data_IF_983435451540
#
_entry.id   IF_983435451540
#
_cell.length_a   1.000
_cell.length_b   1.000
_cell.length_c   1.000
_cell.angle_alpha   90.00
_cell.angle_beta   90.00
_cell.angle_gamma   90.00
#
_symmetry.space_group_name_H-M   'P 1'
#
loop_
_entity.id
_entity.type
_entity.pdbx_description
1 polymer ?
2 non-polymer ?
3 non-polymer ?
4 non-polymer ?
5 water ?
#
# COMPACT_ATOMS: atom_id res chain seq x y z
N UNK A 7 8.56 -10.06 -11.83
CA UNK A 7 7.17 -10.14 -12.30
C UNK A 7 6.80 -8.80 -12.94
N UNK A 8 5.95 -8.84 -13.94
CA UNK A 8 5.33 -7.62 -14.47
C UNK A 8 4.24 -7.11 -13.58
N UNK A 9 3.76 -7.90 -12.61
CA UNK A 9 2.58 -7.51 -11.78
C UNK A 9 2.86 -7.80 -10.32
N UNK A 10 3.95 -7.31 -9.76
CA UNK A 10 4.24 -7.60 -8.35
C UNK A 10 3.16 -7.08 -7.40
N UNK A 11 2.89 -7.80 -6.32
CA UNK A 11 2.05 -7.31 -5.23
C UNK A 11 2.75 -6.18 -4.51
N UNK A 12 2.03 -5.18 -4.12
CA UNK A 12 2.58 -4.03 -3.38
C UNK A 12 2.14 -4.09 -1.94
N UNK A 13 3.08 -4.09 -1.01
CA UNK A 13 2.81 -4.20 0.43
C UNK A 13 3.49 -3.04 1.15
N UNK A 14 3.01 -2.75 2.36
CA UNK A 14 3.71 -1.79 3.19
C UNK A 14 5.08 -2.28 3.60
N UNK A 15 6.01 -1.33 3.67
CA UNK A 15 7.40 -1.58 4.05
C UNK A 15 7.67 -0.76 5.31
N UNK A 16 7.55 -1.40 6.45
CA UNK A 16 7.49 -0.75 7.76
C UNK A 16 8.40 -1.48 8.71
N UNK A 17 9.17 -0.74 9.48
CA UNK A 17 9.82 -1.22 10.69
C UNK A 17 9.02 -0.75 11.89
N UNK A 18 8.62 -1.65 12.75
CA UNK A 18 7.65 -1.42 13.80
C UNK A 18 8.28 -0.94 15.09
N UNK A 19 9.61 -0.89 15.17
CA UNK A 19 10.25 -0.33 16.37
C UNK A 19 9.89 -1.11 17.62
N UNK A 20 9.39 -0.40 18.59
CA UNK A 20 8.94 -0.86 19.94
C UNK A 20 7.54 -1.43 19.90
N UNK A 21 6.88 -1.45 18.74
CA UNK A 21 5.41 -1.66 18.65
C UNK A 21 5.04 -2.68 17.57
N UNK A 22 5.71 -3.84 17.61
CA UNK A 22 5.40 -4.95 16.69
C UNK A 22 3.94 -5.35 16.84
N UNK A 23 3.33 -5.14 17.99
CA UNK A 23 1.91 -5.52 18.21
C UNK A 23 0.98 -4.77 17.28
N UNK A 24 1.41 -3.64 16.71
CA UNK A 24 0.49 -2.84 15.86
C UNK A 24 0.44 -3.34 14.42
N UNK A 25 1.34 -4.23 14.06
CA UNK A 25 1.35 -4.72 12.66
C UNK A 25 0.03 -5.44 12.41
N UNK A 26 -0.69 -5.08 11.33
CA UNK A 26 -1.93 -5.80 11.04
C UNK A 26 -1.65 -7.28 10.73
N UNK A 27 -2.53 -8.11 11.22
CA UNK A 27 -2.47 -9.53 10.82
C UNK A 27 -2.89 -9.69 9.35
N UNK A 28 -2.54 -10.80 8.73
CA UNK A 28 -3.05 -11.20 7.38
C UNK A 28 -4.57 -11.05 7.41
N UNK A 29 -5.19 -11.54 8.48
CA UNK A 29 -6.65 -11.55 8.57
C UNK A 29 -7.22 -10.12 8.56
N UNK A 30 -6.61 -9.23 9.30
CA UNK A 30 -7.05 -7.81 9.42
C UNK A 30 -6.90 -7.14 8.05
N UNK A 31 -5.81 -7.44 7.39
CA UNK A 31 -5.56 -6.91 6.06
C UNK A 31 -6.61 -7.39 5.06
N UNK A 32 -6.90 -8.67 5.06
CA UNK A 32 -7.89 -9.24 4.13
C UNK A 32 -9.26 -8.62 4.42
N UNK A 33 -9.59 -8.47 5.68
CA UNK A 33 -10.83 -7.79 6.12
C UNK A 33 -10.96 -6.38 5.52
N UNK A 34 -9.94 -5.58 5.72
CA UNK A 34 -9.96 -4.19 5.26
C UNK A 34 -10.08 -4.13 3.74
N UNK A 35 -9.38 -5.02 3.04
CA UNK A 35 -9.44 -5.06 1.56
C UNK A 35 -10.89 -5.34 1.17
N UNK A 36 -11.57 -6.22 1.88
CA UNK A 36 -12.94 -6.56 1.49
C UNK A 36 -13.81 -5.32 1.62
N UNK A 37 -13.67 -4.60 2.71
CA UNK A 37 -14.42 -3.35 2.98
C UNK A 37 -14.17 -2.30 1.88
N UNK A 38 -12.88 -2.09 1.64
CA UNK A 38 -12.48 -1.11 0.59
C UNK A 38 -13.04 -1.51 -0.79
N UNK A 39 -12.95 -2.78 -1.13
CA UNK A 39 -13.37 -3.24 -2.46
C UNK A 39 -14.88 -3.04 -2.53
N UNK A 40 -15.62 -3.29 -1.46
CA UNK A 40 -17.04 -3.06 -1.50
C UNK A 40 -17.34 -1.58 -1.65
N UNK A 41 -16.68 -0.71 -0.89
CA UNK A 41 -16.85 0.74 -1.04
C UNK A 41 -16.63 1.19 -2.48
N UNK A 42 -15.56 0.64 -3.11
CA UNK A 42 -15.27 1.03 -4.50
C UNK A 42 -16.39 0.65 -5.47
N UNK A 43 -17.19 -0.33 -5.17
CA UNK A 43 -18.32 -0.67 -6.05
C UNK A 43 -19.29 0.51 -6.14
N UNK A 44 -19.44 1.25 -5.08
CA UNK A 44 -20.36 2.41 -5.07
C UNK A 44 -19.64 3.70 -5.37
N UNK A 45 -18.32 3.72 -5.15
CA UNK A 45 -17.51 4.92 -5.27
C UNK A 45 -16.38 4.57 -6.26
N UNK A 46 -16.69 4.41 -7.55
CA UNK A 46 -15.62 4.14 -8.53
C UNK A 46 -14.55 5.22 -8.53
N UNK A 47 -13.32 4.80 -8.80
CA UNK A 47 -12.19 5.74 -8.88
C UNK A 47 -12.36 6.73 -10.01
N UNK A 48 -11.97 8.00 -9.80
CA UNK A 48 -12.01 8.96 -10.88
C UNK A 48 -11.05 8.56 -12.01
N UNK A 49 -11.40 8.99 -13.19
CA UNK A 49 -10.59 8.73 -14.43
C UNK A 49 -9.32 9.53 -14.30
N UNK A 50 -8.09 8.98 -14.16
CA UNK A 50 -6.92 9.86 -14.07
C UNK A 50 -6.63 10.69 -15.33
N UNK A 51 -7.11 10.31 -16.51
CA UNK A 51 -6.92 11.14 -17.74
C UNK A 51 -7.75 12.43 -17.62
N UNK A 52 -8.77 12.46 -16.76
CA UNK A 52 -9.72 13.59 -16.76
C UNK A 52 -9.86 14.21 -15.37
N UNK A 53 -9.66 13.45 -14.29
CA UNK A 53 -9.97 13.92 -12.92
C UNK A 53 -9.02 15.04 -12.48
N UNK A 54 -9.60 16.02 -11.79
CA UNK A 54 -8.83 17.05 -11.09
C UNK A 54 -8.30 16.53 -9.77
N UNK A 55 -7.29 17.16 -9.21
CA UNK A 55 -6.77 16.76 -7.90
C UNK A 55 -7.83 16.86 -6.81
N UNK A 56 -8.65 17.88 -6.89
CA UNK A 56 -9.71 18.02 -5.91
C UNK A 56 -10.67 16.81 -5.99
N UNK A 57 -11.06 16.42 -7.20
CA UNK A 57 -11.93 15.24 -7.40
C UNK A 57 -11.27 14.00 -6.81
N UNK A 58 -9.99 13.83 -7.03
CA UNK A 58 -9.27 12.66 -6.50
C UNK A 58 -9.25 12.67 -4.98
N UNK A 59 -8.93 13.82 -4.39
CA UNK A 59 -8.86 13.97 -2.93
C UNK A 59 -10.23 13.74 -2.26
N UNK A 60 -11.26 14.31 -2.83
CA UNK A 60 -12.61 14.13 -2.21
C UNK A 60 -13.06 12.70 -2.40
N UNK A 61 -12.76 12.07 -3.54
CA UNK A 61 -13.07 10.64 -3.69
C UNK A 61 -12.31 9.82 -2.66
N UNK A 62 -11.06 10.04 -2.46
CA UNK A 62 -10.31 9.32 -1.43
C UNK A 62 -10.98 9.42 -0.08
N UNK A 63 -11.36 10.66 0.29
CA UNK A 63 -12.09 10.97 1.56
C UNK A 63 -13.31 10.07 1.64
N UNK A 64 -14.07 10.01 0.57
CA UNK A 64 -15.31 9.23 0.56
C UNK A 64 -15.06 7.75 0.81
N UNK A 65 -13.97 7.21 0.30
CA UNK A 65 -13.68 5.80 0.52
C UNK A 65 -13.28 5.58 1.97
N UNK A 66 -12.43 6.43 2.53
CA UNK A 66 -12.04 6.30 3.94
C UNK A 66 -13.28 6.36 4.83
N UNK A 67 -14.17 7.29 4.57
CA UNK A 67 -15.42 7.45 5.37
C UNK A 67 -16.30 6.22 5.20
N UNK A 68 -16.43 5.74 3.98
CA UNK A 68 -17.20 4.52 3.72
C UNK A 68 -16.67 3.37 4.55
N UNK A 69 -15.37 3.16 4.54
CA UNK A 69 -14.82 2.03 5.30
C UNK A 69 -15.04 2.19 6.76
N UNK A 70 -14.88 3.37 7.33
CA UNK A 70 -15.16 3.60 8.76
C UNK A 70 -16.64 3.36 9.02
N UNK A 71 -17.53 3.88 8.21
CA UNK A 71 -18.99 3.75 8.45
C UNK A 71 -19.35 2.25 8.38
N UNK A 72 -18.87 1.52 7.39
CA UNK A 72 -19.25 0.12 7.17
C UNK A 72 -18.80 -0.67 8.35
N UNK A 73 -17.69 -0.33 8.94
CA UNK A 73 -17.19 -1.11 10.07
C UNK A 73 -17.64 -0.54 11.42
N UNK A 74 -18.61 0.34 11.46
CA UNK A 74 -19.24 0.67 12.75
C UNK A 74 -18.59 1.78 13.53
N UNK A 75 -17.77 2.61 12.90
CA UNK A 75 -16.97 3.63 13.64
C UNK A 75 -17.71 4.92 13.92
N UNK A 76 -18.94 5.11 13.56
CA UNK A 76 -19.72 6.34 13.85
C UNK A 76 -20.94 5.95 14.65
N UNK A 77 -21.26 6.78 15.64
CA UNK A 77 -22.47 6.52 16.46
C UNK A 77 -23.71 7.06 15.79
N UNK A 78 -24.88 6.89 16.47
CA UNK A 78 -26.18 7.37 15.94
C UNK A 78 -26.29 8.89 15.84
N UNK A 79 -25.34 9.67 16.34
CA UNK A 79 -25.30 11.15 16.15
C UNK A 79 -24.32 11.50 15.03
N UNK A 80 -23.63 10.51 14.40
CA UNK A 80 -22.61 10.70 13.34
C UNK A 80 -21.19 10.93 13.93
N UNK A 81 -21.03 10.78 15.22
CA UNK A 81 -19.73 11.10 15.89
C UNK A 81 -18.79 9.89 15.85
N UNK A 82 -17.53 10.10 15.51
CA UNK A 82 -16.55 8.99 15.52
C UNK A 82 -16.43 8.43 16.90
N UNK A 83 -16.31 7.13 17.00
CA UNK A 83 -16.23 6.36 18.26
C UNK A 83 -14.82 6.37 18.82
N UNK A 84 -14.46 7.53 19.37
CA UNK A 84 -13.11 7.70 19.99
C UNK A 84 -12.88 6.66 21.08
N UNK A 85 -13.90 6.33 21.89
CA UNK A 85 -13.70 5.38 22.99
C UNK A 85 -13.46 3.98 22.44
N UNK A 86 -14.09 3.65 21.32
CA UNK A 86 -13.77 2.36 20.65
C UNK A 86 -12.32 2.34 20.21
N UNK A 87 -11.82 3.45 19.65
CA UNK A 87 -10.42 3.53 19.22
C UNK A 87 -9.47 3.28 20.39
N UNK A 88 -9.78 3.90 21.51
CA UNK A 88 -9.02 3.73 22.76
C UNK A 88 -9.00 2.24 23.17
N UNK A 89 -10.19 1.66 23.18
CA UNK A 89 -10.26 0.24 23.62
C UNK A 89 -9.50 -0.66 22.66
N UNK A 90 -9.49 -0.33 21.38
CA UNK A 90 -8.77 -1.15 20.37
C UNK A 90 -7.28 -1.03 20.62
N UNK A 91 -6.76 0.15 21.00
CA UNK A 91 -5.33 0.29 21.34
C UNK A 91 -5.04 -0.61 22.54
N UNK A 92 -5.84 -0.51 23.60
CA UNK A 92 -5.58 -1.36 24.79
C UNK A 92 -5.52 -2.86 24.40
N UNK A 93 -6.35 -3.27 23.46
CA UNK A 93 -6.44 -4.70 23.08
C UNK A 93 -5.20 -5.12 22.32
N UNK A 94 -4.35 -4.21 21.83
CA UNK A 94 -3.12 -4.60 21.12
C UNK A 94 -2.10 -5.16 22.09
N UNK A 95 -2.21 -4.84 23.38
CA UNK A 95 -1.27 -5.38 24.38
C UNK A 95 0.15 -4.90 24.11
N UNK A 96 0.29 -3.60 23.88
CA UNK A 96 1.61 -2.92 23.81
C UNK A 96 2.33 -3.10 25.14
N UNK A 97 3.62 -2.88 25.14
CA UNK A 97 4.40 -2.78 26.41
C UNK A 97 3.80 -1.64 27.23
N UNK A 98 3.76 -1.79 28.56
CA UNK A 98 3.00 -0.87 29.44
C UNK A 98 3.43 0.59 29.23
N UNK A 99 4.72 0.89 29.12
CA UNK A 99 5.21 2.30 29.10
C UNK A 99 4.71 2.90 27.76
N UNK A 100 4.84 2.15 26.67
CA UNK A 100 4.35 2.59 25.35
C UNK A 100 2.85 2.76 25.40
N UNK A 101 2.11 1.80 25.93
CA UNK A 101 0.66 1.92 26.00
C UNK A 101 0.31 3.25 26.67
N UNK A 102 0.87 3.53 27.85
CA UNK A 102 0.50 4.73 28.60
C UNK A 102 0.74 5.99 27.75
N UNK A 103 1.89 6.04 27.09
CA UNK A 103 2.19 7.19 26.22
C UNK A 103 1.22 7.28 25.06
N UNK A 104 0.92 6.19 24.41
CA UNK A 104 -0.06 6.18 23.29
C UNK A 104 -1.45 6.62 23.75
N UNK A 105 -1.88 6.12 24.91
CA UNK A 105 -3.22 6.47 25.41
C UNK A 105 -3.29 7.96 25.83
N UNK A 106 -2.21 8.52 26.27
CA UNK A 106 -2.17 9.97 26.56
C UNK A 106 -2.29 10.76 25.28
N UNK A 107 -1.59 10.31 24.22
CA UNK A 107 -1.73 10.99 22.91
C UNK A 107 -3.11 10.74 22.37
N UNK A 108 -3.75 9.61 22.61
CA UNK A 108 -5.16 9.45 22.19
C UNK A 108 -5.93 10.64 22.72
N UNK A 109 -5.84 10.93 24.00
CA UNK A 109 -6.60 12.05 24.60
C UNK A 109 -6.18 13.35 23.90
N UNK A 110 -4.89 13.55 23.76
CA UNK A 110 -4.46 14.83 23.17
C UNK A 110 -4.96 14.98 21.73
N UNK A 111 -4.96 13.90 20.98
CA UNK A 111 -5.39 13.91 19.57
C UNK A 111 -6.91 14.06 19.49
N UNK A 112 -7.69 13.44 20.38
CA UNK A 112 -9.14 13.64 20.40
C UNK A 112 -9.42 15.10 20.69
N UNK A 113 -8.74 15.67 21.68
CA UNK A 113 -8.98 17.09 22.04
C UNK A 113 -8.68 17.98 20.85
N UNK A 114 -7.50 17.77 20.25
CA UNK A 114 -7.12 18.61 19.08
C UNK A 114 -8.20 18.51 18.00
N UNK A 115 -8.66 17.29 17.74
CA UNK A 115 -9.58 17.06 16.60
C UNK A 115 -10.90 17.73 16.91
N UNK A 116 -11.37 17.63 18.12
CA UNK A 116 -12.71 18.12 18.48
C UNK A 116 -12.70 19.63 18.69
N UNK A 117 -11.60 20.20 19.15
CA UNK A 117 -11.55 21.68 19.27
C UNK A 117 -11.35 22.33 17.90
N UNK A 118 -10.67 21.70 16.94
CA UNK A 118 -10.36 22.34 15.65
C UNK A 118 -11.58 22.23 14.76
N UNK A 119 -12.27 21.10 14.77
CA UNK A 119 -13.33 20.84 13.77
C UNK A 119 -14.67 20.55 14.43
N UNK A 120 -15.73 21.13 13.90
CA UNK A 120 -17.11 20.74 14.23
C UNK A 120 -17.60 19.66 13.26
N UNK A 121 -17.04 19.55 12.08
CA UNK A 121 -17.40 18.49 11.11
C UNK A 121 -16.87 17.15 11.63
N UNK A 122 -17.74 16.17 11.77
CA UNK A 122 -17.40 14.88 12.38
C UNK A 122 -16.41 14.11 11.52
N UNK A 123 -16.45 14.29 10.19
CA UNK A 123 -15.48 13.65 9.28
C UNK A 123 -14.11 14.33 9.42
N UNK A 124 -14.07 15.66 9.46
CA UNK A 124 -12.81 16.36 9.67
C UNK A 124 -12.21 15.94 11.03
N UNK A 125 -13.05 15.76 12.05
CA UNK A 125 -12.54 15.33 13.37
C UNK A 125 -11.79 13.99 13.22
N UNK A 126 -12.38 13.01 12.58
CA UNK A 126 -11.74 11.68 12.52
C UNK A 126 -10.50 11.78 11.63
N UNK A 127 -10.55 12.58 10.57
CA UNK A 127 -9.37 12.76 9.72
C UNK A 127 -8.20 13.32 10.51
N UNK A 128 -8.44 14.37 11.29
CA UNK A 128 -7.32 14.95 12.06
C UNK A 128 -6.90 13.99 13.17
N UNK A 129 -7.83 13.32 13.85
CA UNK A 129 -7.46 12.34 14.90
C UNK A 129 -6.56 11.26 14.31
N UNK A 130 -6.92 10.72 13.15
CA UNK A 130 -6.13 9.59 12.58
C UNK A 130 -4.75 10.10 12.18
N UNK A 131 -4.66 11.31 11.59
CA UNK A 131 -3.35 11.85 11.22
C UNK A 131 -2.50 12.09 12.46
N UNK A 132 -3.11 12.66 13.47
CA UNK A 132 -2.47 12.95 14.78
C UNK A 132 -1.93 11.67 15.42
N UNK A 133 -2.73 10.64 15.38
CA UNK A 133 -2.31 9.35 16.01
C UNK A 133 -1.23 8.68 15.13
N UNK A 134 -1.35 8.77 13.82
CA UNK A 134 -0.30 8.16 12.93
C UNK A 134 1.05 8.76 13.30
N UNK A 135 1.10 10.07 13.40
CA UNK A 135 2.33 10.78 13.73
C UNK A 135 2.82 10.47 15.12
N UNK A 136 1.94 10.60 16.12
CA UNK A 136 2.37 10.40 17.51
C UNK A 136 2.68 8.95 17.84
N UNK A 137 1.94 8.00 17.37
CA UNK A 137 2.27 6.58 17.56
C UNK A 137 3.61 6.31 16.95
N UNK A 138 3.86 6.84 15.73
CA UNK A 138 5.14 6.60 15.02
C UNK A 138 6.31 7.12 15.86
N UNK A 139 6.13 8.31 16.42
CA UNK A 139 7.19 8.91 17.26
C UNK A 139 7.43 8.09 18.51
N UNK A 140 6.39 7.70 19.23
CA UNK A 140 6.53 6.96 20.50
C UNK A 140 7.19 5.62 20.22
N UNK A 141 6.81 4.98 19.14
CA UNK A 141 7.21 3.58 18.87
C UNK A 141 8.54 3.51 18.13
N UNK A 142 8.96 4.60 17.52
CA UNK A 142 10.11 4.57 16.56
C UNK A 142 9.80 3.84 15.29
N UNK A 143 8.58 3.97 14.78
CA UNK A 143 8.19 3.31 13.53
C UNK A 143 8.73 4.08 12.35
N UNK A 144 9.28 3.36 11.36
CA UNK A 144 9.68 3.97 10.07
C UNK A 144 8.85 3.34 8.96
N UNK A 145 8.36 4.18 8.08
CA UNK A 145 7.52 3.70 6.94
C UNK A 145 8.20 4.18 5.66
N UNK A 146 8.34 3.27 4.70
CA UNK A 146 8.95 3.64 3.42
C UNK A 146 7.92 4.40 2.59
N UNK A 147 8.31 5.58 2.10
CA UNK A 147 7.41 6.38 1.24
C UNK A 147 8.24 6.47 -0.04
N UNK B 7 -10.50 3.73 13.71
CA UNK B 7 -9.31 3.16 14.33
C UNK B 7 -8.18 4.16 14.35
N UNK B 8 -7.36 4.11 15.40
CA UNK B 8 -6.11 4.89 15.41
C UNK B 8 -5.06 4.25 14.52
N UNK B 9 -5.19 2.97 14.17
CA UNK B 9 -4.17 2.22 13.43
C UNK B 9 -4.81 1.42 12.26
N UNK B 10 -5.54 2.09 11.38
CA UNK B 10 -6.15 1.33 10.26
C UNK B 10 -5.13 0.66 9.35
N UNK B 11 -5.47 -0.55 8.88
CA UNK B 11 -4.67 -1.21 7.85
C UNK B 11 -4.76 -0.41 6.58
N UNK B 12 -3.64 -0.33 5.87
CA UNK B 12 -3.59 0.35 4.57
C UNK B 12 -3.48 -0.69 3.45
N UNK B 13 -4.41 -0.62 2.53
CA UNK B 13 -4.57 -1.61 1.46
C UNK B 13 -4.60 -0.88 0.13
N UNK B 14 -4.22 -1.56 -0.98
CA UNK B 14 -4.39 -0.99 -2.31
C UNK B 14 -5.87 -0.72 -2.58
N UNK B 15 -6.07 0.38 -3.29
CA UNK B 15 -7.39 0.84 -3.74
C UNK B 15 -7.35 0.86 -5.25
N UNK B 16 -7.83 -0.21 -5.90
CA UNK B 16 -7.60 -0.45 -7.34
C UNK B 16 -8.87 -0.94 -7.95
N UNK B 17 -9.19 -0.46 -9.15
CA UNK B 17 -10.22 -1.05 -10.02
C UNK B 17 -9.49 -1.78 -11.11
N UNK B 18 -9.80 -3.01 -11.30
CA UNK B 18 -9.02 -3.90 -12.16
C UNK B 18 -9.49 -3.93 -13.62
N UNK B 19 -10.56 -3.22 -13.92
CA UNK B 19 -10.95 -3.06 -15.34
C UNK B 19 -11.24 -4.38 -15.98
N UNK B 20 -10.61 -4.66 -17.12
CA UNK B 20 -10.75 -5.92 -17.88
C UNK B 20 -9.91 -7.06 -17.34
N UNK B 21 -9.18 -6.81 -16.22
CA UNK B 21 -8.04 -7.68 -15.87
C UNK B 21 -8.12 -8.03 -14.39
N UNK B 22 -9.26 -8.49 -13.86
CA UNK B 22 -9.37 -8.98 -12.48
C UNK B 22 -8.38 -10.11 -12.26
N UNK B 23 -7.99 -10.84 -13.27
CA UNK B 23 -7.04 -11.99 -13.14
C UNK B 23 -5.72 -11.49 -12.55
N UNK B 24 -5.41 -10.24 -12.64
CA UNK B 24 -4.11 -9.69 -12.18
C UNK B 24 -4.17 -9.33 -10.68
N UNK B 25 -5.32 -9.32 -10.05
CA UNK B 25 -5.39 -8.96 -8.62
C UNK B 25 -4.67 -9.99 -7.77
N UNK B 26 -3.73 -9.61 -6.91
CA UNK B 26 -3.03 -10.60 -6.10
C UNK B 26 -4.02 -11.34 -5.19
N UNK B 27 -3.76 -12.63 -5.08
CA UNK B 27 -4.46 -13.43 -4.06
C UNK B 27 -3.98 -13.06 -2.65
N UNK B 28 -4.74 -13.47 -1.63
CA UNK B 28 -4.32 -13.31 -0.24
C UNK B 28 -2.97 -14.04 -0.07
N UNK B 29 -2.82 -15.20 -0.63
CA UNK B 29 -1.55 -16.00 -0.48
C UNK B 29 -0.38 -15.20 -1.06
N UNK B 30 -0.56 -14.64 -2.24
CA UNK B 30 0.51 -13.88 -2.92
C UNK B 30 0.85 -12.65 -2.08
N UNK B 31 -0.17 -12.00 -1.55
CA UNK B 31 0.04 -10.81 -0.70
C UNK B 31 0.82 -11.16 0.57
N UNK B 32 0.43 -12.26 1.22
CA UNK B 32 1.08 -12.69 2.44
C UNK B 32 2.51 -13.11 2.15
N UNK B 33 2.79 -13.79 1.03
CA UNK B 33 4.17 -14.15 0.70
C UNK B 33 4.98 -12.88 0.49
N UNK B 34 4.44 -11.90 -0.25
CA UNK B 34 5.22 -10.68 -0.50
C UNK B 34 5.54 -9.96 0.80
N UNK B 35 4.61 -9.89 1.73
CA UNK B 35 4.87 -9.30 3.07
C UNK B 35 5.96 -10.09 3.77
N UNK B 36 5.90 -11.41 3.73
CA UNK B 36 6.90 -12.24 4.44
C UNK B 36 8.29 -11.95 3.84
N UNK B 37 8.36 -11.83 2.51
CA UNK B 37 9.63 -11.56 1.83
C UNK B 37 10.15 -10.15 2.20
N UNK B 38 9.26 -9.17 2.11
CA UNK B 38 9.68 -7.81 2.48
C UNK B 38 10.12 -7.76 3.94
N UNK B 39 9.47 -8.41 4.86
CA UNK B 39 9.81 -8.31 6.29
C UNK B 39 11.14 -8.98 6.46
N UNK B 40 11.42 -10.06 5.76
CA UNK B 40 12.73 -10.67 5.88
C UNK B 40 13.81 -9.80 5.28
N UNK B 41 13.56 -9.19 4.14
CA UNK B 41 14.49 -8.23 3.55
C UNK B 41 14.81 -7.07 4.49
N UNK B 42 13.81 -6.56 5.19
CA UNK B 42 14.08 -5.45 6.14
C UNK B 42 14.97 -5.86 7.31
N UNK B 43 15.06 -7.11 7.62
CA UNK B 43 15.88 -7.53 8.78
C UNK B 43 17.29 -7.26 8.41
N UNK B 44 17.70 -7.21 7.12
CA UNK B 44 19.07 -6.85 6.72
C UNK B 44 19.18 -5.47 6.06
N UNK B 45 18.11 -4.87 5.52
CA UNK B 45 18.09 -3.64 4.73
C UNK B 45 17.21 -2.64 5.48
N UNK B 46 17.73 -2.06 6.57
CA UNK B 46 16.93 -1.20 7.39
C UNK B 46 16.56 0.10 6.70
N UNK B 47 15.38 0.62 6.97
CA UNK B 47 15.00 1.93 6.45
C UNK B 47 15.96 3.01 6.93
N UNK B 48 16.33 3.94 6.02
CA UNK B 48 17.15 5.07 6.47
C UNK B 48 16.39 5.96 7.46
N UNK B 49 17.14 6.55 8.35
CA UNK B 49 16.65 7.49 9.35
C UNK B 49 16.27 8.77 8.60
N UNK B 50 15.02 9.21 8.57
CA UNK B 50 14.72 10.47 7.90
C UNK B 50 15.35 11.73 8.53
N UNK B 51 15.82 11.66 9.79
CA UNK B 51 16.54 12.84 10.35
C UNK B 51 17.85 13.06 9.62
N UNK B 52 18.40 12.03 8.97
CA UNK B 52 19.80 12.09 8.49
C UNK B 52 19.89 11.75 6.99
N UNK B 53 18.88 11.05 6.45
CA UNK B 53 19.01 10.40 5.12
C UNK B 53 18.94 11.40 3.97
N UNK B 54 19.80 11.21 3.02
CA UNK B 54 19.71 11.89 1.71
C UNK B 54 18.58 11.27 0.92
N UNK B 55 18.12 11.96 -0.13
CA UNK B 55 17.13 11.35 -1.08
C UNK B 55 17.85 10.23 -1.84
N UNK B 56 19.09 10.38 -2.15
CA UNK B 56 19.79 9.30 -2.83
C UNK B 56 19.79 8.06 -1.95
N UNK B 57 20.07 8.16 -0.66
CA UNK B 57 20.07 7.01 0.25
C UNK B 57 18.67 6.43 0.29
N UNK B 58 17.64 7.21 0.37
CA UNK B 58 16.25 6.70 0.43
C UNK B 58 15.96 5.96 -0.85
N UNK B 59 16.30 6.53 -1.99
CA UNK B 59 16.02 5.89 -3.29
C UNK B 59 16.81 4.60 -3.43
N UNK B 60 18.06 4.58 -3.09
CA UNK B 60 18.84 3.37 -3.22
C UNK B 60 18.31 2.32 -2.26
N UNK B 61 17.89 2.64 -1.07
CA UNK B 61 17.28 1.67 -0.16
C UNK B 61 16.00 1.12 -0.78
N UNK B 62 15.12 1.96 -1.29
CA UNK B 62 13.91 1.40 -1.93
C UNK B 62 14.26 0.41 -3.05
N UNK B 63 15.23 0.75 -3.88
CA UNK B 63 15.71 -0.16 -4.94
C UNK B 63 16.20 -1.46 -4.31
N UNK B 64 16.94 -1.42 -3.21
CA UNK B 64 17.45 -2.64 -2.59
C UNK B 64 16.34 -3.53 -2.10
N UNK B 65 15.27 -2.99 -1.58
CA UNK B 65 14.14 -3.82 -1.08
C UNK B 65 13.48 -4.51 -2.27
N UNK B 66 13.26 -3.77 -3.35
CA UNK B 66 12.68 -4.40 -4.54
C UNK B 66 13.58 -5.51 -5.07
N UNK B 67 14.87 -5.29 -5.13
CA UNK B 67 15.84 -6.28 -5.62
C UNK B 67 15.81 -7.48 -4.72
N UNK B 68 15.89 -7.26 -3.40
CA UNK B 68 15.86 -8.30 -2.40
C UNK B 68 14.64 -9.18 -2.59
N UNK B 69 13.48 -8.59 -2.76
CA UNK B 69 12.23 -9.36 -2.87
C UNK B 69 12.21 -10.11 -4.18
N UNK B 70 12.65 -9.58 -5.27
CA UNK B 70 12.72 -10.27 -6.55
C UNK B 70 13.73 -11.41 -6.44
N UNK B 71 14.88 -11.21 -5.86
CA UNK B 71 15.86 -12.28 -5.70
C UNK B 71 15.29 -13.40 -4.85
N UNK B 72 14.58 -13.11 -3.78
CA UNK B 72 14.03 -14.11 -2.87
C UNK B 72 13.06 -14.96 -3.63
N UNK B 73 12.41 -14.44 -4.61
CA UNK B 73 11.37 -15.17 -5.34
C UNK B 73 11.93 -15.74 -6.64
N UNK B 74 13.21 -15.74 -6.81
CA UNK B 74 13.79 -16.48 -7.95
C UNK B 74 13.81 -15.78 -9.27
N UNK B 75 13.74 -14.45 -9.29
CA UNK B 75 13.56 -13.70 -10.54
C UNK B 75 14.86 -13.36 -11.23
N UNK B 76 16.03 -13.79 -10.80
CA UNK B 76 17.32 -13.51 -11.50
C UNK B 76 18.06 -14.80 -11.76
N UNK B 77 18.73 -14.90 -12.89
CA UNK B 77 19.65 -16.01 -13.13
C UNK B 77 20.96 -15.81 -12.35
N UNK B 78 21.81 -16.83 -12.46
CA UNK B 78 23.06 -16.83 -11.66
C UNK B 78 23.94 -15.63 -12.00
N UNK B 79 23.89 -15.13 -13.25
CA UNK B 79 24.69 -13.94 -13.66
C UNK B 79 24.04 -12.66 -13.14
N UNK B 80 22.81 -12.63 -12.71
CA UNK B 80 22.17 -11.46 -12.15
C UNK B 80 21.17 -10.87 -13.12
N UNK B 81 20.88 -11.56 -14.22
CA UNK B 81 19.95 -11.02 -15.26
C UNK B 81 18.52 -11.37 -14.88
N UNK B 82 17.62 -10.43 -15.00
CA UNK B 82 16.21 -10.66 -14.70
C UNK B 82 15.66 -11.67 -15.68
N UNK B 83 14.81 -12.56 -15.17
CA UNK B 83 14.18 -13.64 -15.96
C UNK B 83 12.93 -13.12 -16.72
N UNK B 84 13.24 -12.40 -17.81
CA UNK B 84 12.20 -11.82 -18.65
C UNK B 84 11.26 -12.89 -19.20
N UNK B 85 11.82 -14.05 -19.60
CA UNK B 85 10.95 -15.10 -20.19
C UNK B 85 10.04 -15.69 -19.14
N UNK B 86 10.45 -15.77 -17.89
CA UNK B 86 9.57 -16.19 -16.78
C UNK B 86 8.43 -15.19 -16.64
N UNK B 87 8.76 -13.91 -16.72
CA UNK B 87 7.71 -12.88 -16.60
C UNK B 87 6.68 -13.06 -17.72
N UNK B 88 7.17 -13.31 -18.92
CA UNK B 88 6.30 -13.51 -20.13
C UNK B 88 5.38 -14.70 -19.92
N UNK B 89 5.95 -15.80 -19.42
CA UNK B 89 5.14 -17.01 -19.22
C UNK B 89 4.18 -16.78 -18.09
N UNK B 90 4.53 -16.00 -17.08
CA UNK B 90 3.60 -15.76 -15.94
C UNK B 90 2.41 -14.98 -16.50
N UNK B 91 2.62 -14.01 -17.41
CA UNK B 91 1.48 -13.25 -18.05
C UNK B 91 0.58 -14.27 -18.74
N UNK B 92 1.14 -15.14 -19.55
CA UNK B 92 0.30 -16.13 -20.29
C UNK B 92 -0.50 -16.97 -19.27
N UNK B 93 0.07 -17.32 -18.14
CA UNK B 93 -0.60 -18.18 -17.14
C UNK B 93 -1.68 -17.44 -16.37
N UNK B 94 -1.79 -16.12 -16.51
CA UNK B 94 -2.90 -15.36 -15.89
C UNK B 94 -4.22 -15.63 -16.61
N UNK B 95 -4.17 -16.09 -17.86
CA UNK B 95 -5.39 -16.43 -18.63
C UNK B 95 -6.28 -15.20 -18.77
N UNK B 96 -5.63 -14.14 -19.23
CA UNK B 96 -6.34 -12.91 -19.61
C UNK B 96 -7.18 -13.21 -20.86
N UNK B 97 -8.11 -12.33 -21.11
CA UNK B 97 -8.87 -12.39 -22.39
C UNK B 97 -7.87 -12.35 -23.55
N UNK B 98 -8.13 -13.05 -24.65
CA UNK B 98 -7.13 -13.25 -25.70
C UNK B 98 -6.62 -11.90 -26.25
N UNK B 99 -7.47 -10.92 -26.46
CA UNK B 99 -7.07 -9.63 -27.07
C UNK B 99 -6.19 -8.90 -26.07
N UNK B 100 -6.56 -8.92 -24.82
CA UNK B 100 -5.76 -8.31 -23.74
C UNK B 100 -4.40 -9.00 -23.68
N UNK B 101 -4.38 -10.32 -23.68
CA UNK B 101 -3.10 -11.04 -23.62
C UNK B 101 -2.21 -10.63 -24.78
N UNK B 102 -2.76 -10.63 -26.00
CA UNK B 102 -1.98 -10.27 -27.20
C UNK B 102 -1.31 -8.90 -27.02
N UNK B 103 -2.11 -7.93 -26.57
CA UNK B 103 -1.63 -6.57 -26.40
C UNK B 103 -0.57 -6.52 -25.29
N UNK B 104 -0.83 -7.18 -24.15
CA UNK B 104 0.12 -7.20 -23.02
C UNK B 104 1.43 -7.84 -23.44
N UNK B 105 1.39 -8.92 -24.26
CA UNK B 105 2.66 -9.58 -24.66
C UNK B 105 3.45 -8.74 -25.65
N UNK B 106 2.77 -7.99 -26.54
CA UNK B 106 3.49 -7.05 -27.42
C UNK B 106 4.22 -6.05 -26.57
N UNK B 107 3.56 -5.57 -25.49
CA UNK B 107 4.18 -4.58 -24.59
C UNK B 107 5.28 -5.24 -23.79
N UNK B 108 5.09 -6.47 -23.32
CA UNK B 108 6.20 -7.16 -22.62
C UNK B 108 7.47 -7.15 -23.46
N UNK B 109 7.33 -7.56 -24.71
CA UNK B 109 8.51 -7.66 -25.61
C UNK B 109 9.10 -6.26 -25.84
N UNK B 110 8.23 -5.26 -26.02
CA UNK B 110 8.74 -3.91 -26.31
C UNK B 110 9.34 -3.30 -25.06
N UNK B 111 8.81 -3.62 -23.88
CA UNK B 111 9.34 -3.10 -22.58
C UNK B 111 10.68 -3.76 -22.33
N UNK B 112 10.82 -5.06 -22.56
CA UNK B 112 12.09 -5.73 -22.40
C UNK B 112 13.16 -5.14 -23.30
N UNK B 113 12.83 -4.92 -24.56
CA UNK B 113 13.79 -4.37 -25.55
C UNK B 113 14.21 -2.98 -25.14
N UNK B 114 13.26 -2.15 -24.73
CA UNK B 114 13.61 -0.81 -24.23
C UNK B 114 14.56 -0.94 -23.03
N UNK B 115 14.25 -1.78 -22.07
CA UNK B 115 15.02 -1.91 -20.84
C UNK B 115 16.45 -2.30 -21.18
N UNK B 116 16.64 -3.25 -22.06
CA UNK B 116 18.00 -3.78 -22.35
C UNK B 116 18.78 -2.81 -23.22
N UNK B 117 18.11 -2.03 -24.03
CA UNK B 117 18.84 -1.09 -24.89
C UNK B 117 19.23 0.09 -24.04
N UNK B 118 18.40 0.56 -23.14
CA UNK B 118 18.63 1.82 -22.38
C UNK B 118 19.66 1.58 -21.30
N UNK B 119 19.67 0.40 -20.70
CA UNK B 119 20.46 0.14 -19.47
C UNK B 119 21.35 -1.07 -19.64
N UNK B 120 22.61 -0.97 -19.20
CA UNK B 120 23.51 -2.14 -19.10
C UNK B 120 23.42 -2.80 -17.71
N UNK B 121 23.01 -2.03 -16.71
CA UNK B 121 22.91 -2.48 -15.32
C UNK B 121 21.67 -3.38 -15.23
N UNK B 122 21.80 -4.59 -14.68
CA UNK B 122 20.67 -5.55 -14.70
C UNK B 122 19.52 -5.06 -13.84
N UNK B 123 19.83 -4.37 -12.75
CA UNK B 123 18.80 -3.82 -11.83
C UNK B 123 18.07 -2.65 -12.51
N UNK B 124 18.81 -1.76 -13.15
CA UNK B 124 18.15 -0.68 -13.93
C UNK B 124 17.21 -1.27 -14.99
N UNK B 125 17.64 -2.35 -15.63
CA UNK B 125 16.79 -3.03 -16.65
C UNK B 125 15.46 -3.47 -16.03
N UNK B 126 15.49 -4.11 -14.87
CA UNK B 126 14.21 -4.62 -14.31
C UNK B 126 13.38 -3.42 -13.85
N UNK B 127 14.01 -2.38 -13.36
CA UNK B 127 13.26 -1.19 -12.90
C UNK B 127 12.50 -0.56 -14.08
N UNK B 128 13.18 -0.40 -15.19
CA UNK B 128 12.51 0.19 -16.36
C UNK B 128 11.41 -0.74 -16.86
N UNK B 129 11.73 -2.06 -16.96
CA UNK B 129 10.72 -3.02 -17.45
C UNK B 129 9.48 -2.95 -16.57
N UNK B 130 9.62 -2.95 -15.23
CA UNK B 130 8.42 -3.03 -14.36
C UNK B 130 7.62 -1.72 -14.49
N UNK B 131 8.30 -0.56 -14.58
CA UNK B 131 7.57 0.72 -14.73
C UNK B 131 6.83 0.74 -16.08
N UNK B 132 7.51 0.29 -17.12
CA UNK B 132 6.95 0.20 -18.48
C UNK B 132 5.70 -0.70 -18.49
N UNK B 133 5.78 -1.82 -17.81
CA UNK B 133 4.64 -2.76 -17.80
C UNK B 133 3.53 -2.24 -16.90
N UNK B 134 3.88 -1.59 -15.78
CA UNK B 134 2.81 -1.02 -14.91
C UNK B 134 1.96 -0.07 -15.76
N UNK B 135 2.62 0.82 -16.49
CA UNK B 135 1.91 1.82 -17.32
C UNK B 135 1.08 1.14 -18.43
N UNK B 136 1.74 0.22 -19.14
CA UNK B 136 1.10 -0.37 -20.34
C UNK B 136 0.00 -1.35 -19.97
N UNK B 137 0.19 -2.14 -18.92
CA UNK B 137 -0.88 -3.10 -18.52
C UNK B 137 -2.04 -2.27 -18.03
N UNK B 138 -1.79 -1.17 -17.28
CA UNK B 138 -2.90 -0.32 -16.75
C UNK B 138 -3.70 0.24 -17.91
N UNK B 139 -3.00 0.72 -18.93
CA UNK B 139 -3.70 1.30 -20.13
C UNK B 139 -4.56 0.24 -20.83
N UNK B 140 -3.98 -0.89 -21.12
CA UNK B 140 -4.68 -1.93 -21.88
C UNK B 140 -5.88 -2.41 -21.10
N UNK B 141 -5.72 -2.62 -19.79
CA UNK B 141 -6.73 -3.27 -18.92
C UNK B 141 -7.75 -2.24 -18.47
N UNK B 142 -7.46 -0.96 -18.54
CA UNK B 142 -8.35 0.03 -17.91
C UNK B 142 -8.27 0.01 -16.41
N UNK B 143 -7.11 -0.26 -15.85
CA UNK B 143 -6.88 -0.31 -14.40
C UNK B 143 -6.70 1.09 -13.88
N UNK B 144 -7.33 1.38 -12.73
CA UNK B 144 -7.14 2.66 -12.01
C UNK B 144 -6.61 2.33 -10.64
N UNK B 145 -5.56 3.00 -10.23
CA UNK B 145 -4.92 2.79 -8.93
C UNK B 145 -4.97 4.11 -8.19
N UNK B 146 -5.47 4.14 -6.98
CA UNK B 146 -5.44 5.38 -6.17
C UNK B 146 -3.98 5.60 -5.69
N UNK B 147 -3.46 6.81 -5.88
CA UNK B 147 -2.09 7.12 -5.39
C UNK B 147 -2.21 7.60 -3.95
X LIG C 1 -14.82 22.35 10.52
X LIG C 1 -15.49 22.83 11.70
X LIG C 1 -15.52 22.71 9.32
X LIG C 1 -14.77 20.89 10.65
X LIG C 1 -13.50 22.82 10.45
X LIG D 1 1.00 3.16 13.85
X LIG D 1 0.08 2.32 12.94
X LIG D 1 0.39 2.44 11.44
X LIG D 1 1.40 3.35 10.84
X LIG D 1 -0.25 1.47 10.62
X LIG D 1 0.26 0.98 9.32
X LIG D 1 -0.78 0.02 8.74
X LIG D 1 -0.15 -0.79 7.36
X LIG D 1 -1.35 -1.59 6.81
X LIG D 1 0.30 0.18 6.47
X LIG D 1 0.84 -1.67 7.88
X LIG D 1 2.11 4.25 11.85
X LIG D 1 1.38 4.45 13.17
X LIG E 1 -6.69 7.54 26.86
X LIG F 1 22.92 1.99 -17.09
X LIG F 1 22.01 3.04 -17.40
X LIG F 1 22.15 0.88 -16.44
X LIG F 1 23.92 2.48 -16.14
X LIG F 1 23.55 1.47 -18.19
X LIG G 1 -1.16 -4.18 -13.34
X LIG G 1 -0.70 -4.75 -12.02
X LIG G 1 -0.93 -3.88 -10.86
X LIG G 1 -0.72 -2.45 -10.95
X LIG G 1 -0.56 -4.49 -9.60
X LIG G 1 -1.02 -3.87 -8.33
X LIG G 1 -0.64 -4.80 -7.16
X LIG G 1 -1.38 -4.41 -5.69
X LIG G 1 -2.69 -4.76 -5.89
X LIG G 1 -1.13 -3.05 -5.48
X LIG G 1 -0.78 -5.33 -4.64
X LIG G 1 -1.15 -1.90 -12.32
X LIG G 1 -0.65 -2.74 -13.49
#
# INVERSE_FOLDING_TARGET
APQAPASATPAKVPVIEWGKCEQLKPSESERTSKAAVVDKCLQSLPLPDPEKATQQEIDKHRESVTTCALKAEGWFDDEGVYKFDRARNEIKNKKLDSEVEEAVLLKHDACQKEATEKHDDYINQVQLYQACMDYNISQICGIKVMV
APQAPASATPAKVPVIEWGKCEQLKPSESERTSKAAVVDKCLQSLPLPDPEKATQQEIDKHRESVTTCALKAEGWFDDEGVYKFDRARNEIKNKKLDSEVEEAVLLKHDACQKEATEKHDDYINQVQLYQACMDYNISQICGIKVMV
SO4 S O1 O2 O3 O4
NHE C3' C2' C1' C6' N C1 C2 S O1 O2 O3 C5' C4'
NA NA
SO4 S O1 O2 O3 O4
NHE C3' C2' C1' C6' N C1 C2 S O1 O2 O3 C5' C4'
#
